data_IF_700133241852
#
_entry.id   IF_700133241852
#
_cell.length_a   1.000
_cell.length_b   1.000
_cell.length_c   1.000
_cell.angle_alpha   90.00
_cell.angle_beta   90.00
_cell.angle_gamma   90.00
#
_symmetry.space_group_name_H-M   'P 1'
#
loop_
_entity.id
_entity.type
_entity.pdbx_description
1 polymer ?
#
# COMPACT_ATOMS: atom_id res chain seq x y z
N UNK A 1 20.21 38.91 38.21
CA UNK A 1 19.74 39.74 37.14
C UNK A 1 21.27 39.54 36.06
N UNK A 2 21.20 38.30 34.75
CA UNK A 2 21.87 38.08 33.59
C UNK A 2 21.68 39.41 32.74
N UNK A 3 22.57 39.82 32.57
CA UNK A 3 22.83 41.10 31.37
C UNK A 3 22.37 39.89 29.89
N UNK A 4 21.27 40.52 29.75
CA UNK A 4 20.66 40.04 28.44
C UNK A 4 22.18 40.58 27.13
N UNK A 5 22.66 39.63 26.76
CA UNK A 5 23.77 40.12 25.89
C UNK A 5 22.51 40.45 24.24
N UNK A 6 23.44 41.68 23.83
CA UNK A 6 22.66 42.46 22.82
C UNK A 6 23.57 41.46 21.56
N UNK A 7 22.86 40.88 20.97
CA UNK A 7 23.10 40.02 19.70
C UNK A 7 22.93 41.39 18.17
N UNK A 8 23.50 41.72 17.72
CA UNK A 8 23.49 42.38 16.30
C UNK A 8 23.14 41.73 15.57
N UNK A 9 22.20 41.91 14.45
CA UNK A 9 22.15 41.59 13.22
C UNK A 9 22.45 42.26 12.13
N UNK A 10 23.37 41.80 10.98
CA UNK A 10 23.45 42.98 9.91
C UNK A 10 22.50 43.34 8.65
N UNK A 11 21.54 42.86 9.10
CA UNK A 11 20.15 42.50 7.87
C UNK A 11 19.13 43.40 7.96
N UNK A 12 18.70 44.11 7.89
CA UNK A 12 17.35 45.38 7.80
C UNK A 12 16.09 44.60 8.09
N UNK A 13 15.45 44.34 8.53
CA UNK A 13 13.69 43.67 8.53
C UNK A 13 12.94 43.39 7.57
N UNK A 14 13.11 44.69 6.25
CA UNK A 14 12.67 44.45 4.96
C UNK A 14 13.29 43.31 4.13
N UNK A 15 14.80 43.05 4.00
CA UNK A 15 15.46 41.71 3.53
C UNK A 15 15.03 40.82 4.23
N UNK A 16 14.41 40.47 4.88
CA UNK A 16 13.15 39.30 5.24
C UNK A 16 12.08 38.78 5.23
N UNK A 17 11.77 39.86 5.32
CA UNK A 17 10.06 40.26 4.85
C UNK A 17 10.11 40.04 3.32
N UNK A 18 10.84 40.85 2.35
CA UNK A 18 11.22 40.69 1.18
C UNK A 18 11.23 38.85 0.69
N UNK A 19 11.97 38.28 1.36
CA UNK A 19 12.87 36.97 0.79
C UNK A 19 11.14 36.15 1.48
N UNK A 20 10.61 36.17 2.85
CA UNK A 20 9.60 35.69 3.07
C UNK A 20 8.60 35.78 1.86
N UNK A 21 7.88 36.74 1.71
CA UNK A 21 7.18 37.16 0.54
C UNK A 21 7.04 36.67 -1.03
N UNK A 22 8.43 36.35 -1.38
CA UNK A 22 9.08 35.74 -2.00
C UNK A 22 8.75 34.20 -2.11
N UNK A 23 8.93 33.76 -0.85
CA UNK A 23 8.86 31.96 -0.88
C UNK A 23 7.52 32.42 -0.59
N UNK A 24 6.95 32.46 0.01
CA UNK A 24 5.02 32.51 0.71
C UNK A 24 4.32 31.26 -0.61
N UNK A 25 4.35 31.86 -1.99
CA UNK A 25 3.76 31.19 -3.11
C UNK A 25 4.25 29.61 -3.19
N UNK A 26 5.70 29.52 -3.39
CA UNK A 26 6.47 28.04 -3.26
C UNK A 26 6.21 27.54 -1.86
N UNK A 27 5.90 27.70 -0.75
CA UNK A 27 5.76 26.79 0.30
C UNK A 27 4.03 26.55 0.01
N UNK A 28 3.33 27.80 -0.29
CA UNK A 28 1.83 27.11 -0.57
C UNK A 28 1.68 25.75 -1.44
N UNK A 29 2.33 25.59 -2.41
CA UNK A 29 2.62 24.86 -3.53
C UNK A 29 3.59 23.53 -2.89
N UNK A 30 4.47 23.85 -2.12
CA UNK A 30 5.15 22.44 -1.51
C UNK A 30 3.99 21.99 -0.14
N UNK A 31 3.36 22.97 0.30
CA UNK A 31 2.42 22.33 0.92
C UNK A 31 1.11 21.37 0.95
N UNK A 32 0.49 21.75 -1.03
CA UNK A 32 -0.39 21.36 -1.44
C UNK A 32 0.02 20.11 -2.45
N UNK A 33 1.36 19.83 -3.02
CA UNK A 33 2.17 18.40 -3.41
C UNK A 33 1.89 17.97 -2.70
N UNK A 34 2.60 17.92 -1.10
CA UNK A 34 3.74 17.41 -0.68
C UNK A 34 2.91 17.40 0.93
N UNK A 35 1.63 16.71 1.38
CA UNK A 35 0.72 16.92 2.67
C UNK A 35 1.18 15.80 3.68
N UNK A 36 2.14 14.87 2.95
CA UNK A 36 2.69 14.27 3.98
C UNK A 36 1.32 12.52 4.20
N UNK A 37 2.29 11.49 4.57
CA UNK A 37 1.01 10.23 4.97
C UNK A 37 0.03 10.40 5.34
N UNK A 38 -0.95 10.18 5.13
CA UNK A 38 -2.27 10.64 6.33
C UNK A 38 -2.60 9.85 7.39
N UNK A 39 -1.17 9.23 7.48
CA UNK A 39 -1.61 8.29 8.80
C UNK A 39 -2.56 7.37 9.28
N UNK A 40 -3.54 6.87 8.27
CA UNK A 40 -4.68 5.74 8.14
C UNK A 40 -3.87 4.30 8.38
N UNK A 41 -4.11 3.38 8.40
CA UNK A 41 -3.39 1.56 8.18
C UNK A 41 -3.57 1.82 6.73
N UNK A 42 -2.00 0.69 6.01
CA UNK A 42 -1.82 0.29 4.63
C UNK A 42 -2.25 -1.12 4.59
N UNK A 43 -2.73 -1.61 3.95
CA UNK A 43 -2.51 -2.85 3.64
C UNK A 43 -1.20 -3.85 3.49
N UNK A 44 -0.74 -4.68 3.85
CA UNK A 44 0.53 -5.47 3.88
C UNK A 44 0.13 -6.17 2.67
N UNK A 45 -0.94 -6.23 2.05
CA UNK A 45 -1.25 -7.32 0.74
C UNK A 45 -2.34 -6.70 0.01
N UNK A 46 -2.56 -6.91 -1.20
CA UNK A 46 -3.36 -6.90 -2.21
C UNK A 46 -3.89 -8.19 -3.13
N UNK A 47 -4.76 -8.63 -3.22
CA UNK A 47 -4.91 -9.89 -3.74
C UNK A 47 -6.52 -9.37 -5.10
N UNK A 48 -6.05 -10.04 -6.23
CA UNK A 48 -6.99 -9.86 -7.13
C UNK A 48 -7.72 -11.00 -7.71
N UNK A 49 -9.17 -10.78 -7.59
CA UNK A 49 -9.88 -12.50 -7.53
C UNK A 49 -10.93 -11.65 -9.06
N UNK A 50 -10.99 -12.74 -9.81
CA UNK A 50 -11.63 -12.83 -10.96
C UNK A 50 -13.25 -12.52 -10.78
N UNK A 51 -13.82 -11.49 -11.64
CA UNK A 51 -14.74 -10.87 -11.69
C UNK A 51 -16.24 -12.35 -11.43
N UNK A 52 -16.07 -13.43 -11.93
CA UNK A 52 -16.66 -14.78 -12.49
C UNK A 52 -16.16 -15.22 -10.90
N UNK A 53 -15.38 -15.63 -10.53
CA UNK A 53 -15.16 -16.61 -9.32
C UNK A 53 -15.36 -15.92 -7.96
N UNK A 54 -15.28 -14.09 -7.89
CA UNK A 54 -15.94 -13.27 -6.57
C UNK A 54 -17.20 -13.89 -6.20
N UNK A 55 -17.09 -14.35 -4.81
CA UNK A 55 -18.11 -14.73 -4.19
C UNK A 55 -18.36 -14.70 -2.74
N UNK A 56 -19.31 -14.71 -2.05
CA UNK A 56 -19.70 -13.91 -0.89
C UNK A 56 -18.62 -14.68 0.72
N UNK A 57 -18.18 -15.69 0.52
CA UNK A 57 -17.37 -16.23 1.07
C UNK A 57 -15.80 -16.48 0.68
N UNK A 58 -15.69 -15.79 -0.52
CA UNK A 58 -13.77 -15.92 -1.02
C UNK A 58 -13.27 -15.42 -0.02
N UNK A 59 -13.33 -14.48 1.16
CA UNK A 59 -12.27 -13.96 1.60
C UNK A 59 -12.51 -15.07 2.90
N UNK A 60 -13.05 -15.92 3.61
CA UNK A 60 -12.79 -17.33 4.33
C UNK A 60 -12.52 -17.99 3.50
N UNK A 61 -12.49 -18.72 2.66
CA UNK A 61 -12.48 -19.92 1.57
C UNK A 61 -10.74 -19.25 1.68
N UNK A 62 -10.34 -18.53 1.22
CA UNK A 62 -9.47 -18.21 1.18
C UNK A 62 -7.97 -18.32 2.60
N UNK A 63 -8.59 -17.39 3.19
CA UNK A 63 -7.92 -18.17 4.34
C UNK A 63 -7.79 -19.26 5.14
N UNK A 64 -8.80 -20.37 4.75
CA UNK A 64 -9.20 -21.70 5.09
C UNK A 64 -8.29 -22.74 4.29
N UNK A 65 -7.77 -22.09 2.91
CA UNK A 65 -7.08 -22.81 2.11
C UNK A 65 -5.49 -22.48 2.19
N UNK A 66 -5.11 -21.30 2.49
CA UNK A 66 -3.89 -20.83 3.53
C UNK A 66 -3.41 -22.14 4.98
N UNK A 67 -4.71 -21.83 5.62
CA UNK A 67 -4.26 -23.00 7.35
C UNK A 67 -4.28 -24.02 6.65
N UNK A 68 -4.63 -24.40 5.35
CA UNK A 68 -4.81 -25.86 4.72
C UNK A 68 -3.35 -26.23 4.53
N UNK A 69 -3.04 -25.45 3.43
CA UNK A 69 -1.55 -25.35 3.16
C UNK A 69 -0.87 -25.28 4.77
N UNK A 70 -1.20 -25.06 5.46
CA UNK A 70 0.21 -24.61 6.62
C UNK A 70 -0.17 -26.26 7.23
N UNK A 71 -1.04 -26.47 7.53
CA UNK A 71 -0.83 -28.48 7.67
C UNK A 71 -0.78 -29.29 7.41
N UNK A 72 -0.84 -29.29 5.97
CA UNK A 72 -0.06 -30.43 5.16
C UNK A 72 1.28 -29.51 5.10
N UNK A 73 1.82 -28.83 4.79
CA UNK A 73 3.48 -28.62 4.79
C UNK A 73 4.70 -27.73 5.59
N UNK A 74 3.97 -27.69 6.61
CA UNK A 74 4.33 -27.09 7.55
C UNK A 74 3.54 -26.78 9.31
N UNK A 75 3.43 -27.90 9.13
CA UNK A 75 1.69 -28.14 10.89
C UNK A 75 2.40 -27.59 12.11
N UNK A 76 3.91 -27.04 12.53
CA UNK A 76 4.30 -26.18 13.64
C UNK A 76 5.02 -25.62 13.35
N UNK A 77 5.50 -24.38 14.43
CA UNK A 77 6.79 -23.28 14.23
C UNK A 77 7.85 -23.82 13.84
N UNK A 78 8.50 -24.92 14.24
CA UNK A 78 9.95 -25.38 13.71
C UNK A 78 9.78 -26.13 12.35
N UNK A 79 8.77 -26.88 11.79
CA UNK A 79 8.93 -26.91 10.24
C UNK A 79 9.03 -25.55 9.17
N UNK A 80 7.67 -24.53 9.82
CA UNK A 80 7.46 -23.57 8.80
C UNK A 80 8.84 -22.10 9.27
N UNK A 81 9.23 -22.61 10.47
CA UNK A 81 10.63 -21.43 10.31
C UNK A 81 11.41 -22.22 9.94
N UNK A 82 12.01 -23.45 9.53
CA UNK A 82 13.22 -24.10 9.08
C UNK A 82 12.92 -23.70 7.41
N UNK A 83 11.58 -23.87 6.70
CA UNK A 83 11.30 -23.62 5.61
C UNK A 83 11.58 -21.97 5.44
N UNK A 84 11.43 -21.32 5.99
CA UNK A 84 11.74 -19.72 5.46
C UNK A 84 13.00 -19.05 6.48
N UNK A 85 14.08 -20.09 6.94
CA UNK A 85 15.23 -19.61 7.44
C UNK A 85 14.71 -18.57 8.85
N UNK A 86 13.49 -18.37 9.69
CA UNK A 86 13.64 -17.63 10.76
C UNK A 86 14.06 -18.29 11.55
N UNK A 87 14.87 -17.46 12.39
CA UNK A 87 15.56 -17.82 14.04
C UNK A 87 14.08 -18.51 14.81
N UNK A 88 15.26 -19.34 16.10
CA UNK A 88 13.99 -19.93 16.99
C UNK A 88 13.62 -19.11 17.84
N UNK A 89 14.04 -18.13 17.99
CA UNK A 89 13.10 -16.94 19.04
C UNK A 89 11.79 -16.02 18.11
N UNK A 90 11.69 -16.65 16.84
CA UNK A 90 10.80 -15.86 16.39
C UNK A 90 9.78 -16.84 15.50
N UNK A 91 10.01 -18.19 15.26
CA UNK A 91 9.70 -19.52 14.81
C UNK A 91 8.06 -19.35 16.00
N UNK A 92 7.77 -19.72 17.13
CA UNK A 92 6.45 -19.74 18.06
C UNK A 92 6.01 -18.34 17.37
N UNK A 93 6.14 -17.10 17.94
CA UNK A 93 5.93 -15.50 17.54
C UNK A 93 5.28 -15.31 16.14
N UNK A 94 5.80 -15.73 15.30
CA UNK A 94 5.65 -15.63 13.88
C UNK A 94 4.28 -16.52 13.77
N UNK A 95 4.61 -17.69 13.96
CA UNK A 95 3.70 -19.07 13.60
C UNK A 95 2.50 -18.23 14.22
N UNK A 96 2.41 -18.55 15.64
CA UNK A 96 1.02 -18.26 16.01
C UNK A 96 0.20 -17.11 15.58
N UNK A 97 0.53 -15.98 14.92
CA UNK A 97 0.37 -14.70 14.53
C UNK A 97 -0.30 -15.12 13.33
N UNK A 98 1.00 -15.83 12.53
CA UNK A 98 0.56 -16.23 11.18
C UNK A 98 -1.07 -16.94 11.41
N UNK A 99 -1.03 -18.02 11.82
CA UNK A 99 -2.33 -18.70 12.12
C UNK A 99 -3.52 -17.75 12.69
N UNK A 100 -3.06 -16.86 13.09
CA UNK A 100 -4.47 -16.51 14.31
C UNK A 100 -5.07 -14.98 13.00
N UNK A 101 -3.76 -14.30 12.22
CA UNK A 101 -4.30 -13.40 11.31
C UNK A 101 -5.04 -14.20 9.72
N UNK A 102 -4.72 -15.75 9.66
CA UNK A 102 -5.28 -16.37 8.48
C UNK A 102 -6.70 -16.65 9.06
N UNK A 103 -7.07 -16.89 10.39
CA UNK A 103 -8.30 -17.47 10.46
C UNK A 103 -9.36 -15.92 10.93
N UNK A 104 -9.05 -14.96 11.40
CA UNK A 104 -9.67 -13.84 11.68
C UNK A 104 -9.97 -12.51 10.24
N UNK A 105 -8.52 -12.81 9.81
CA UNK A 105 -8.48 -11.14 8.64
C UNK A 105 -7.68 -11.79 7.60
N UNK A 106 -7.45 -12.70 6.80
CA UNK A 106 -6.50 -13.17 6.08
C UNK A 106 -6.17 -12.50 4.72
N UNK A 107 -7.36 -11.91 4.43
CA UNK A 107 -7.26 -10.90 3.27
C UNK A 107 -7.38 -9.46 3.82
N UNK A 108 -6.74 -7.84 3.82
CA UNK A 108 -6.66 -6.67 4.01
C UNK A 108 -7.36 -6.02 3.10
N UNK A 109 -6.73 -6.58 1.77
CA UNK A 109 -7.36 -5.77 0.77
C UNK A 109 -7.38 -6.72 -0.53
N UNK A 110 -8.95 -6.63 -1.05
CA UNK A 110 -9.56 -7.12 -1.82
C UNK A 110 -9.79 -6.27 -3.31
N UNK A 111 -9.27 -6.51 -4.35
CA UNK A 111 -9.49 -6.21 -6.07
C UNK A 111 -10.73 -7.44 -6.67
N UNK A 112 -11.66 -7.30 -6.65
CA UNK A 112 -12.45 -7.73 -8.18
C UNK A 112 -12.30 -7.14 -9.05
N UNK A 113 -11.31 -8.20 -9.95
CA UNK A 113 -10.71 -8.11 -11.44
C UNK A 113 -11.84 -8.24 -12.04
N UNK A 114 -11.94 -7.29 -13.17
CA UNK A 114 -12.37 -6.97 -14.42
C UNK A 114 -11.54 -6.95 -15.84
N UNK A 115 -10.21 -7.21 -15.47
CA UNK A 115 -9.23 -7.02 -16.10
C UNK A 115 -8.40 -8.20 -16.99
N UNK A 116 -7.45 -8.55 -16.67
CA UNK A 116 -6.65 -9.83 -17.05
C UNK A 116 -6.84 -10.90 -16.67
N UNK A 117 -7.21 -10.98 -14.99
CA UNK A 117 -7.27 -12.07 -14.50
C UNK A 117 -8.73 -12.21 -14.92
N UNK A 118 -9.79 -11.67 -15.35
CA UNK A 118 -10.93 -12.05 -15.46
C UNK A 118 -11.24 -12.56 -17.31
N UNK A 119 -10.36 -12.25 -17.67
CA UNK A 119 -10.11 -11.96 -19.35
C UNK A 119 -11.24 -11.70 -20.35
N UNK A 120 -11.86 -11.84 -21.34
CA UNK A 120 -12.76 -12.09 -22.10
C UNK A 120 -14.41 -12.75 -22.08
N UNK A 121 -14.97 -11.67 -21.62
CA UNK A 121 -16.69 -12.13 -21.57
C UNK A 121 -17.46 -11.13 -22.26
N UNK A 122 -18.69 -11.37 -22.64
CA UNK A 122 -19.81 -10.69 -23.10
C UNK A 122 -20.39 -9.83 -22.26
N UNK A 123 -20.90 -8.63 -22.75
CA UNK A 123 -21.48 -7.35 -22.43
C UNK A 123 -22.34 -7.83 -20.91
N UNK A 124 -23.38 -8.45 -21.59
CA UNK A 124 -24.54 -8.93 -20.45
C UNK A 124 -23.36 -9.34 -19.20
N UNK A 125 -23.12 -10.67 -19.85
CA UNK A 125 -22.20 -11.29 -18.26
C UNK A 125 -20.95 -10.97 -17.40
N UNK A 126 -20.51 -9.15 -18.21
CA UNK A 126 -19.73 -8.97 -17.16
C UNK A 126 -20.37 -7.56 -16.62
N UNK A 127 -21.93 -6.94 -17.22
CA UNK A 127 -22.77 -5.89 -16.12
C UNK A 127 -23.12 -6.99 -15.41
N UNK A 128 -23.67 -8.76 -15.83
CA UNK A 128 -23.82 -9.01 -14.49
C UNK A 128 -23.08 -9.18 -12.98
N UNK A 129 -21.82 -9.60 -13.55
CA UNK A 129 -20.74 -9.32 -12.82
C UNK A 129 -20.51 -8.43 -11.86
N UNK A 130 -20.52 -7.26 -12.53
CA UNK A 130 -20.17 -6.03 -11.86
C UNK A 130 -21.38 -5.54 -11.17
N UNK A 131 -22.69 -5.94 -11.37
CA UNK A 131 -23.73 -5.87 -10.69
C UNK A 131 -23.32 -6.72 -9.28
N UNK A 132 -23.16 -8.00 -9.45
CA UNK A 132 -23.12 -8.73 -8.44
C UNK A 132 -22.00 -8.41 -7.76
N UNK A 133 -20.78 -8.30 -7.87
CA UNK A 133 -19.41 -7.59 -7.26
C UNK A 133 -20.17 -6.69 -6.07
N UNK A 134 -20.99 -5.53 -6.82
CA UNK A 134 -21.56 -4.89 -5.89
C UNK A 134 -22.36 -5.13 -4.34
N UNK A 135 -23.40 -5.53 -5.15
CA UNK A 135 -24.13 -6.72 -4.48
C UNK A 135 -23.21 -7.45 -3.22
N UNK A 136 -22.55 -8.43 -3.64
CA UNK A 136 -21.53 -9.01 -2.47
C UNK A 136 -20.47 -7.86 -1.57
N UNK A 137 -19.93 -6.37 -2.23
CA UNK A 137 -19.50 -6.38 -1.45
C UNK A 137 -20.26 -5.19 -0.52
N UNK A 138 -21.29 -5.01 -0.80
CA UNK A 138 -22.70 -4.16 0.46
C UNK A 138 -22.88 -5.25 1.52
N UNK A 139 -23.01 -6.42 0.90
CA UNK A 139 -23.43 -7.38 1.56
C UNK A 139 -21.96 -7.82 2.80
N UNK A 140 -21.05 -7.63 2.65
CA UNK A 140 -19.87 -8.29 2.95
C UNK A 140 -19.37 -7.04 4.24
N UNK A 141 -19.88 -5.73 3.74
CA UNK A 141 -19.60 -4.58 5.02
C UNK A 141 -20.87 -4.59 5.74
N UNK A 142 -22.09 -4.85 5.85
CA UNK A 142 -23.30 -5.04 6.30
C UNK A 142 -23.61 -6.08 7.71
N UNK A 143 -22.47 -7.68 6.95
CA UNK A 143 -22.37 -8.38 7.58
C UNK A 143 -21.33 -8.53 8.45
N UNK A 144 -20.22 -7.91 8.50
CA UNK A 144 -18.48 -7.89 9.03
C UNK A 144 -17.72 -8.56 8.85
N UNK A 145 -17.92 -9.21 7.18
CA UNK A 145 -17.01 -9.77 6.44
C UNK A 145 -16.48 -9.47 5.57
N UNK A 146 -16.51 -8.52 5.61
CA UNK A 146 -15.47 -7.29 4.40
C UNK A 146 -14.10 -7.77 4.82
N UNK A 147 -13.16 -7.53 3.55
CA UNK A 147 -12.03 -7.11 3.89
C UNK A 147 -11.67 -5.89 4.35
N UNK A 148 -10.70 -4.96 5.00
CA UNK A 148 -10.76 -3.14 5.55
C UNK A 148 -10.64 -2.58 4.03
N UNK A 149 -10.30 -3.03 3.32
CA UNK A 149 -10.10 -2.13 1.89
C UNK A 149 -10.93 -3.81 0.86
N UNK A 150 -11.12 -3.13 -0.21
CA UNK A 150 -12.50 -3.50 -0.97
C UNK A 150 -13.10 -2.82 -2.13
N UNK A 151 -12.67 -3.37 -3.70
CA UNK A 151 -13.32 -2.62 -4.84
C UNK A 151 -12.72 -3.34 -5.76
N UNK A 152 -12.41 -2.75 -7.03
CA UNK A 152 -12.70 -3.05 -8.63
C UNK A 152 -11.00 -2.92 -9.20
N UNK A 153 -10.71 -3.63 -9.97
CA UNK A 153 -9.60 -3.08 -10.83
C UNK A 153 -10.45 -3.47 -12.28
N UNK A 154 -10.93 -2.34 -12.68
CA UNK A 154 -11.56 -2.15 -13.91
C UNK A 154 -10.47 -2.30 -15.41
N UNK A 155 -11.21 -2.74 -16.52
CA UNK A 155 -10.61 -2.43 -18.08
C UNK A 155 -9.41 -1.04 -18.06
N UNK A 156 -7.96 -0.76 -18.37
CA UNK A 156 -7.84 0.52 -18.56
C UNK A 156 -8.11 1.34 -19.89
N UNK A 157 -7.50 2.79 -20.11
CA UNK A 157 -8.47 3.69 -20.76
C UNK A 157 -8.23 3.70 -21.96
N UNK A 158 -7.42 2.49 -22.47
CA UNK A 158 -7.34 2.08 -23.89
C UNK A 158 -8.26 2.36 -24.96
N UNK A 159 -8.17 2.82 -26.30
CA UNK A 159 -9.05 2.75 -26.74
C UNK A 159 -9.70 1.76 -27.19
N UNK A 160 -9.65 -0.11 -27.18
CA UNK A 160 -9.86 -1.28 -27.93
C UNK A 160 -11.25 -1.37 -26.53
N UNK A 161 -10.84 -1.19 -25.18
CA UNK A 161 -11.60 -1.63 -23.72
C UNK A 161 -12.17 -0.39 -23.26
N UNK A 162 -11.48 1.20 -23.99
CA UNK A 162 -12.14 2.24 -22.64
C UNK A 162 -13.95 1.93 -22.42
N UNK A 163 -14.37 1.83 -23.59
CA UNK A 163 -16.21 1.78 -23.40
C UNK A 163 -16.81 0.50 -22.58
N UNK A 164 -15.60 -0.11 -22.16
CA UNK A 164 -16.54 -1.69 -21.00
C UNK A 164 -15.53 -0.90 -20.14
N UNK A 165 -14.65 -0.61 -19.96
CA UNK A 165 -14.44 -0.40 -18.97
C UNK A 165 -14.92 0.72 -18.14
N UNK A 166 -15.55 2.07 -18.62
CA UNK A 166 -16.56 3.05 -18.31
C UNK A 166 -17.74 2.19 -17.67
N UNK A 167 -18.32 1.51 -18.42
CA UNK A 167 -19.73 1.01 -18.54
C UNK A 167 -19.33 0.12 -17.42
N UNK A 168 -18.73 -0.86 -16.89
CA UNK A 168 -18.09 -1.99 -15.96
C UNK A 168 -18.23 -0.99 -14.14
N UNK A 169 -17.36 0.33 -14.56
CA UNK A 169 -17.18 1.23 -13.20
C UNK A 169 -18.51 1.59 -13.06
N UNK A 170 -19.31 2.18 -13.83
CA UNK A 170 -20.62 2.93 -13.72
C UNK A 170 -21.79 1.72 -13.11
N UNK A 171 -21.81 0.97 -13.66
CA UNK A 171 -22.29 -0.49 -13.02
C UNK A 171 -22.16 -1.02 -11.22
N UNK A 172 -20.96 -1.18 -11.43
CA UNK A 172 -20.24 -1.04 -9.95
C UNK A 172 -20.62 -0.28 -8.57
N UNK A 173 -20.12 1.28 -9.59
CA UNK A 173 -20.81 2.46 -8.62
C UNK A 173 -22.13 2.73 -8.14
N UNK A 174 -22.85 2.23 -9.32
CA UNK A 174 -24.19 2.58 -9.04
C UNK A 174 -25.16 1.19 -8.29
N UNK A 175 -24.42 0.35 -8.62
CA UNK A 175 -24.99 -0.84 -7.75
C UNK A 175 -24.32 -0.49 -6.35
N UNK A 176 -23.06 -0.58 -6.13
CA UNK A 176 -23.05 -0.24 -4.52
C UNK A 176 -23.68 0.80 -3.39
N UNK A 177 -24.10 2.58 -4.73
CA UNK A 177 -24.97 3.75 -4.06
C UNK A 177 -25.95 2.91 -3.62
N UNK A 178 -27.04 2.35 -4.78
CA UNK A 178 -28.56 1.65 -4.66
C UNK A 178 -28.43 0.25 -3.26
N UNK A 179 -27.60 -0.06 -3.05
CA UNK A 179 -27.43 -0.86 -2.33
C UNK A 179 -27.10 -0.84 -0.51
N UNK A 180 -26.31 0.27 -0.63
CA UNK A 180 -26.39 0.91 0.53
C UNK A 180 -24.91 2.12 0.81
N UNK A 181 -24.85 2.52 -0.73
CA UNK A 181 -23.43 3.79 -0.58
C UNK A 181 -22.26 3.35 -0.41
N UNK A 182 -21.05 3.69 -0.96
CA UNK A 182 -20.19 3.88 -0.61
C UNK A 182 -19.46 3.80 0.21
N UNK A 183 -18.59 2.16 0.87
CA UNK A 183 -17.84 2.04 1.73
C UNK A 183 -16.96 3.23 1.88
N UNK A 184 -16.29 3.33 3.38
CA UNK A 184 -14.80 3.91 3.51
C UNK A 184 -13.97 3.14 3.19
N UNK A 185 -14.14 2.02 3.19
CA UNK A 185 -12.62 0.75 2.72
C UNK A 185 -12.85 1.02 0.90
N UNK A 186 -13.90 1.42 0.14
CA UNK A 186 -13.39 1.45 -1.44
C UNK A 186 -12.44 1.94 -1.78
N UNK A 187 -11.86 0.97 -2.76
CA UNK A 187 -10.47 1.39 -3.32
C UNK A 187 -10.54 0.90 -4.98
N UNK A 188 -10.64 1.71 -5.90
CA UNK A 188 -10.41 1.68 -7.06
C UNK A 188 -9.11 1.30 -8.24
N UNK A 189 -8.60 0.24 -8.74
CA UNK A 189 -7.76 0.28 -9.29
C UNK A 189 -7.84 0.30 -10.68
N UNK A 190 -7.11 1.27 -11.70
CA UNK A 190 -6.76 2.21 -12.49
C UNK A 190 -5.35 1.60 -13.46
N UNK A 191 -5.96 0.88 -14.54
CA UNK A 191 -4.76 -0.41 -14.93
C UNK A 191 -4.00 0.57 -16.27
N UNK A 192 -2.68 -0.23 -16.60
CA UNK A 192 -2.26 -0.16 -17.79
C UNK A 192 -2.05 1.78 -18.50
N UNK A 193 -1.86 2.42 -17.31
CA UNK A 193 -1.82 3.75 -17.40
C UNK A 193 -0.78 4.00 -18.29
N UNK A 194 -0.54 4.66 -19.43
CA UNK A 194 0.73 4.92 -20.56
C UNK A 194 0.91 6.42 -20.16
N UNK A 195 -0.14 7.63 -20.24
CA UNK A 195 -0.22 8.72 -20.09
C UNK A 195 -0.83 9.53 -19.36
N UNK A 196 -0.59 10.86 -18.61
CA UNK A 196 -1.23 11.16 -17.75
C UNK A 196 -2.57 11.65 -18.37
N UNK A 197 -3.02 11.75 -19.22
CA UNK A 197 -4.29 12.17 -19.87
C UNK A 197 -5.28 11.16 -19.77
N UNK A 198 -4.71 9.94 -19.48
CA UNK A 198 -5.55 8.99 -19.11
C UNK A 198 -6.29 8.99 -17.87
N UNK A 199 -5.20 9.46 -16.74
CA UNK A 199 -5.73 10.06 -15.63
C UNK A 199 -5.88 10.93 -15.47
N UNK A 200 -6.09 12.08 -15.96
CA UNK A 200 -7.21 13.31 -16.14
C UNK A 200 -8.58 12.98 -16.78
N UNK A 201 -8.78 11.68 -17.83
CA UNK A 201 -9.79 11.49 -18.07
C UNK A 201 -10.66 10.58 -17.25
N UNK A 202 -10.03 9.55 -16.21
CA UNK A 202 -10.52 8.92 -15.60
C UNK A 202 -11.10 9.91 -13.97
N UNK A 203 -10.26 11.12 -14.16
CA UNK A 203 -10.66 12.30 -12.61
C UNK A 203 -12.13 12.42 -13.41
N UNK A 204 -12.31 12.97 -14.66
CA UNK A 204 -13.45 13.43 -15.21
C UNK A 204 -14.55 12.38 -15.13
N UNK A 205 -14.03 11.28 -15.40
CA UNK A 205 -15.16 10.37 -15.11
C UNK A 205 -15.90 10.24 -13.75
N UNK A 206 -14.97 10.23 -12.68
CA UNK A 206 -15.31 10.07 -11.19
C UNK A 206 -16.47 11.37 -10.39
N UNK A 207 -15.69 12.61 -11.16
CA UNK A 207 -16.61 13.57 -10.96
C UNK A 207 -18.03 13.55 -11.54
N UNK A 208 -17.64 13.18 -12.82
CA UNK A 208 -19.46 13.32 -13.37
C UNK A 208 -20.75 11.92 -12.18
N UNK A 209 -19.81 11.12 -12.12
CA UNK A 209 -19.88 10.18 -11.47
C UNK A 209 -20.81 10.99 -9.95
N UNK A 210 -19.84 11.49 -9.08
CA UNK A 210 -19.92 11.99 -8.11
C UNK A 210 -21.14 13.28 -7.90
N UNK A 211 -21.15 14.29 -9.18
CA UNK A 211 -22.56 15.01 -9.65
C UNK A 211 -23.72 14.46 -9.73
N UNK A 212 -23.45 13.06 -10.70
CA UNK A 212 -24.93 12.67 -10.79
C UNK A 212 -25.54 12.14 -9.45
N UNK A 213 -24.14 11.15 -8.65
CA UNK A 213 -25.02 10.72 -7.43
C UNK A 213 -24.87 11.78 -6.03
N UNK A 214 -24.38 13.18 -6.02
CA UNK A 214 -24.70 14.17 -5.58
C UNK A 214 -24.04 13.89 -3.83
N UNK A 215 -22.43 13.78 -4.17
CA UNK A 215 -21.63 12.98 -3.63
C UNK A 215 -20.66 14.38 -3.68
N UNK A 216 -20.06 14.62 -2.53
CA UNK A 216 -19.16 15.43 -2.52
C UNK A 216 -17.89 15.21 -3.12
N UNK A 217 -17.44 16.08 -4.21
CA UNK A 217 -16.57 16.47 -4.77
C UNK A 217 -14.81 15.93 -4.12
N UNK A 218 -14.41 15.21 -4.88
CA UNK A 218 -13.02 14.02 -4.12
C UNK A 218 -13.46 12.55 -3.48
N UNK A 219 -14.87 12.48 -3.10
CA UNK A 219 -14.95 11.52 -2.39
C UNK A 219 -14.75 10.13 -3.21
N UNK A 220 -14.34 10.01 -4.39
CA UNK A 220 -13.84 8.69 -5.08
C UNK A 220 -12.62 8.89 -5.19
N UNK A 221 -11.60 8.06 -4.46
CA UNK A 221 -10.21 7.83 -4.75
C UNK A 221 -9.94 6.83 -5.54
N UNK A 222 -8.78 6.88 -6.04
CA UNK A 222 -8.21 5.44 -6.87
C UNK A 222 -6.81 5.11 -6.58
N UNK A 223 -6.48 4.20 -7.21
CA UNK A 223 -4.88 3.83 -7.10
C UNK A 223 -4.40 3.32 -8.66
N UNK A 224 -3.02 3.58 -9.01
CA UNK A 224 -2.45 3.71 -10.39
C UNK A 224 -2.07 2.54 -10.85
N UNK A 225 -1.85 1.11 -11.39
CA UNK A 225 -0.80 0.75 -11.69
C UNK A 225 0.20 0.78 -12.62
N UNK A 226 1.19 1.26 -12.46
CA UNK A 226 2.36 1.35 -12.97
C UNK A 226 3.14 0.34 -13.02
N UNK A 227 2.78 0.06 -14.72
CA UNK A 227 3.00 -1.21 -15.65
C UNK A 227 3.41 -1.16 -17.12
N UNK A 228 3.67 0.26 -17.63
CA UNK A 228 4.28 0.75 -18.50
C UNK A 228 5.86 1.13 -18.50
N UNK A 229 6.57 0.95 -19.67
CA UNK A 229 7.79 1.82 -19.26
C UNK A 229 7.43 3.17 -19.59
N UNK A 230 6.51 3.97 -20.09
CA UNK A 230 5.64 5.23 -20.24
C UNK A 230 4.97 5.38 -19.18
N UNK A 231 4.92 4.41 -18.31
CA UNK A 231 4.65 5.56 -16.88
C UNK A 231 5.43 5.77 -15.91
N UNK A 232 6.95 5.21 -16.40
CA UNK A 232 8.27 5.58 -15.50
C UNK A 232 9.13 6.80 -15.94
N UNK A 233 8.90 6.62 -17.70
CA UNK A 233 9.75 7.90 -18.15
C UNK A 233 8.91 8.26 -19.17
N UNK A 234 8.94 9.58 -19.54
CA UNK A 234 7.89 9.85 -20.74
C UNK A 234 8.63 10.06 -21.81
N UNK A 235 8.17 10.41 -23.11
CA UNK A 235 9.25 10.78 -24.26
C UNK A 235 10.14 12.11 -24.15
N UNK A 236 9.76 12.91 -23.41
CA UNK A 236 10.09 14.02 -23.35
C UNK A 236 11.66 13.84 -21.54
N UNK A 237 11.92 12.44 -21.48
CA UNK A 237 12.85 12.43 -19.95
C UNK A 237 12.39 12.97 -19.23
N UNK A 238 10.72 13.59 -18.73
CA UNK A 238 10.67 13.05 -17.34
C UNK A 238 9.97 12.09 -16.76
N UNK A 239 10.02 12.06 -15.13
CA UNK A 239 9.20 11.03 -15.01
C UNK A 239 7.94 10.94 -14.59
N UNK A 240 7.12 10.13 -15.83
CA UNK A 240 6.14 10.09 -15.90
C UNK A 240 5.08 9.70 -14.94
N UNK A 241 5.24 9.17 -13.95
CA UNK A 241 4.51 8.69 -12.75
C UNK A 241 4.58 10.31 -11.84
N UNK A 242 5.14 11.02 -11.54
CA UNK A 242 5.07 11.89 -10.97
C UNK A 242 4.12 13.16 -11.65
N UNK A 243 3.36 12.89 -13.30
CA UNK A 243 2.72 13.83 -14.04
C UNK A 243 1.43 12.92 -13.34
N UNK A 244 1.48 11.56 -13.51
CA UNK A 244 0.10 11.25 -13.49
C UNK A 244 -0.01 11.25 -11.60
N UNK A 245 0.50 11.31 -10.73
CA UNK A 245 0.13 11.80 -9.20
C UNK A 245 -0.79 13.75 -9.49
N UNK A 246 0.32 14.09 -9.77
CA UNK A 246 -0.61 15.55 -10.51
C UNK A 246 -1.94 15.41 -11.10
N UNK A 247 -1.51 15.20 -12.03
CA UNK A 247 -3.30 14.67 -12.93
C UNK A 247 -4.38 13.68 -12.64
N UNK A 248 -3.89 13.26 -11.49
CA UNK A 248 -4.81 12.60 -10.35
C UNK A 248 -5.78 13.51 -9.65
N UNK A 249 -5.34 15.48 -9.23
CA UNK A 249 -5.58 15.89 -8.47
C UNK A 249 -6.29 15.76 -7.28
N UNK A 250 -5.73 14.78 -6.18
CA UNK A 250 -5.33 14.44 -5.23
C UNK A 250 -5.91 13.20 -4.71
N UNK A 251 -6.65 12.42 -6.13
CA UNK A 251 -7.30 11.29 -5.82
C UNK A 251 -6.38 9.79 -6.24
N UNK A 252 -5.74 9.75 -6.62
CA UNK A 252 -4.16 8.87 -6.39
C UNK A 252 -4.30 8.58 -4.65
N UNK A 253 -4.43 7.19 -4.31
CA UNK A 253 -4.10 6.55 -3.00
C UNK A 253 -2.87 5.95 -2.73
N UNK A 254 -2.51 5.32 -3.92
CA UNK A 254 -1.48 4.39 -4.38
C UNK A 254 -0.99 3.77 -5.42
N UNK A 255 0.23 3.94 -5.62
CA UNK A 255 0.87 3.40 -6.94
C UNK A 255 1.14 1.53 -6.82
N UNK A 256 0.41 1.06 -7.95
CA UNK A 256 0.79 -0.86 -8.13
C UNK A 256 1.67 -1.14 -8.58
N UNK A 257 2.79 -1.59 -8.97
CA UNK A 257 4.19 -1.79 -9.26
C UNK A 257 3.64 -2.97 -10.00
N UNK A 258 3.18 -3.19 -11.66
CA UNK A 258 2.42 -4.19 -12.53
C UNK A 258 4.02 -5.41 -12.72
N UNK A 259 4.42 -6.36 -12.38
CA UNK A 259 5.47 -7.10 -12.09
C UNK A 259 5.43 -7.46 -13.92
N UNK A 260 4.39 -8.40 -14.26
CA UNK A 260 4.41 -8.84 -15.56
C UNK A 260 4.51 -8.00 -16.79
N UNK A 261 3.54 -6.64 -17.03
CA UNK A 261 3.38 -5.92 -18.15
C UNK A 261 4.48 -4.95 -18.07
N UNK A 262 4.99 -4.95 -17.13
CA UNK A 262 6.19 -3.73 -17.33
C UNK A 262 7.69 -4.31 -17.61
N UNK A 263 7.81 -6.14 -17.14
CA UNK A 263 8.59 -6.55 -17.67
C UNK A 263 8.61 -6.78 -19.17
N UNK A 264 7.31 -7.33 -19.29
CA UNK A 264 6.98 -7.47 -20.82
C UNK A 264 7.51 -6.43 -21.97
N UNK A 265 7.03 -5.58 -21.38
CA UNK A 265 6.77 -3.78 -22.27
C UNK A 265 8.76 -3.44 -22.29
N UNK A 266 9.80 -4.49 -22.04
CA UNK A 266 11.13 -3.95 -21.50
C UNK A 266 11.87 -5.24 -22.36
N UNK A 267 11.10 -6.15 -22.12
CA UNK A 267 11.25 -7.47 -23.35
C UNK A 267 12.42 -8.15 -22.20
N UNK A 268 11.75 -8.25 -21.31
CA UNK A 268 12.61 -8.97 -20.17
C UNK A 268 12.21 -10.75 -20.03
N UNK A 269 12.70 -11.73 -20.57
CA UNK A 269 12.28 -12.73 -20.86
C UNK A 269 11.96 -13.69 -19.94
N UNK A 270 10.55 -14.15 -19.92
CA UNK A 270 10.36 -15.21 -19.30
C UNK A 270 10.22 -15.84 -17.60
N UNK A 271 11.62 -16.22 -18.65
CA UNK A 271 12.35 -16.88 -17.07
C UNK A 271 12.58 -15.81 -16.34
N UNK A 272 12.83 -14.81 -16.28
CA UNK A 272 13.31 -13.86 -15.51
C UNK A 272 12.66 -12.56 -15.23
N UNK A 273 11.46 -12.96 -15.65
CA UNK A 273 10.07 -11.92 -14.84
C UNK A 273 9.93 -12.02 -13.17
N UNK A 274 10.61 -10.94 -12.92
CA UNK A 274 10.56 -11.14 -11.12
C UNK A 274 10.43 -9.60 -10.51
N UNK A 275 9.54 -9.55 -9.04
CA UNK A 275 9.94 -8.20 -8.75
C UNK A 275 10.75 -7.83 -8.75
N UNK A 276 12.26 -8.25 -8.19
CA UNK A 276 13.52 -8.20 -7.65
C UNK A 276 14.10 -7.76 -9.22
N UNK A 277 13.89 -8.12 -9.81
CA UNK A 277 14.83 -7.80 -11.28
C UNK A 277 15.11 -6.08 -11.75
N UNK A 278 16.58 -5.99 -11.57
CA UNK A 278 16.84 -4.56 -11.83
C UNK A 278 16.04 -3.48 -12.78
N UNK A 279 15.55 -4.00 -13.55
CA UNK A 279 14.22 -2.87 -14.54
C UNK A 279 13.30 -2.72 -13.60
N UNK A 280 12.52 -4.25 -12.66
CA UNK A 280 11.63 -3.73 -11.43
C UNK A 280 12.14 -2.67 -10.35
N UNK A 281 13.34 -3.23 -10.07
CA UNK A 281 14.28 -1.94 -9.04
C UNK A 281 14.12 -0.28 -9.35
N UNK A 282 14.26 -0.21 -10.99
CA UNK A 282 14.60 1.23 -11.45
C UNK A 282 13.12 2.02 -11.66
N UNK A 283 12.14 0.69 -11.91
CA UNK A 283 10.34 1.44 -11.56
C UNK A 283 10.08 1.59 -10.43
N UNK A 284 10.57 0.95 -9.32
CA UNK A 284 10.40 0.98 -8.24
C UNK A 284 10.78 2.12 -7.39
N UNK A 285 12.07 2.43 -7.60
CA UNK A 285 13.10 3.84 -7.06
C UNK A 285 12.18 4.77 -7.78
N UNK A 286 12.24 4.77 -9.11
CA UNK A 286 11.25 5.96 -9.73
C UNK A 286 9.96 6.73 -8.87
N UNK A 287 8.88 5.21 -8.70
CA UNK A 287 7.69 5.36 -8.02
C UNK A 287 7.71 6.28 -6.39
N UNK A 288 8.76 5.44 -5.98
CA UNK A 288 9.13 5.78 -4.49
C UNK A 288 9.18 7.03 -4.57
N UNK A 289 10.63 7.58 -5.17
CA UNK A 289 10.19 9.23 -5.31
C UNK A 289 9.53 10.14 -5.55
N UNK A 290 9.20 9.24 -6.58
CA UNK A 290 7.71 10.31 -6.95
C UNK A 290 6.47 10.41 -5.93
N UNK A 291 5.92 9.64 -4.90
CA UNK A 291 5.34 9.39 -4.28
C UNK A 291 5.57 10.29 -2.92
N UNK A 292 6.71 9.91 -2.56
CA UNK A 292 7.71 10.36 -1.20
C UNK A 292 6.65 12.14 -1.20
N UNK A 293 6.18 11.85 0.09
CA UNK A 293 5.58 13.34 0.64
C UNK A 293 4.31 13.25 0.12
N UNK A 294 3.93 12.89 -0.93
CA UNK A 294 2.25 13.27 -1.48
C UNK A 294 1.20 12.87 -0.97
N UNK A 295 1.55 11.45 0.02
CA UNK A 295 -0.19 10.99 0.48
C UNK A 295 -0.07 10.11 -0.47
N UNK A 296 0.38 9.68 -1.38
CA UNK A 296 0.29 8.29 -2.64
C UNK A 296 1.41 7.45 -1.76
N UNK A 297 0.67 5.73 -1.24
CA UNK A 297 1.22 5.12 -1.31
C UNK A 297 1.72 3.74 -2.41
N UNK A 298 3.27 3.14 -2.19
CA UNK A 298 3.31 2.41 -3.05
C UNK A 298 3.19 1.12 -2.78
N UNK A 299 2.75 0.02 -3.46
CA UNK A 299 2.76 -1.00 -3.38
C UNK A 299 3.92 -2.04 -4.33
N UNK A 300 4.18 -3.14 -3.92
CA UNK A 300 5.33 -3.75 -4.91
C UNK A 300 4.47 -4.64 -5.73
N UNK A 301 4.95 -5.49 -6.54
CA UNK A 301 4.26 -6.62 -7.07
C UNK A 301 4.26 -7.69 -6.90
N UNK A 302 4.19 -8.45 -7.99
CA UNK A 302 3.88 -10.02 -7.80
C UNK A 302 4.59 -11.33 -8.04
N UNK A 303 4.64 -12.24 -7.10
CA UNK A 303 4.95 -13.61 -8.20
C UNK A 303 4.31 -14.55 -8.91
N UNK A 304 4.74 -15.31 -10.21
CA UNK A 304 3.34 -15.93 -10.33
C UNK A 304 4.13 -17.50 -10.09
N UNK A 305 4.71 -17.68 -9.59
CA UNK A 305 5.28 -19.09 -9.01
C UNK A 305 4.29 -19.75 -7.96
N UNK A 306 3.09 -20.45 -8.01
CA UNK A 306 2.43 -20.84 -7.27
C UNK A 306 2.59 -21.88 -6.26
N UNK A 307 2.44 -21.32 -4.89
CA UNK A 307 2.77 -22.74 -3.88
C UNK A 307 1.91 -24.08 -3.93
N UNK A 308 1.90 -24.64 -5.16
CA UNK A 308 0.73 -25.48 -5.64
C UNK A 308 1.30 -27.04 -5.82
N UNK A 309 1.39 -28.41 -5.55
CA UNK A 309 1.94 -29.78 -5.62
C UNK A 309 2.39 -30.00 -4.65
N UNK A 310 3.82 -31.18 -4.84
CA UNK A 310 4.58 -31.36 -3.41
C UNK A 310 4.93 -31.31 -2.29
N UNK A 311 5.42 -30.57 -1.38
CA UNK A 311 5.66 -30.65 -0.15
C UNK A 311 6.80 -29.28 -0.31
N UNK A 312 7.83 -30.14 -1.25
CA UNK A 312 8.62 -29.65 -1.87
C UNK A 312 8.53 -28.36 -2.81
N UNK A 313 7.80 -28.65 -3.67
CA UNK A 313 7.71 -27.42 -4.79
C UNK A 313 6.85 -25.95 -3.67
N UNK A 314 5.77 -26.75 -2.61
CA UNK A 314 5.59 -25.72 -2.01
C UNK A 314 6.89 -24.91 -0.92
N UNK A 315 7.51 -25.31 -0.50
CA UNK A 315 8.28 -25.00 0.05
C UNK A 315 9.68 -24.15 -0.57
N UNK A 316 9.81 -24.33 -1.64
CA UNK A 316 10.31 -23.70 -2.95
C UNK A 316 9.74 -22.59 -3.22
N UNK A 317 8.75 -22.44 -3.69
CA UNK A 317 7.79 -21.64 -3.54
C UNK A 317 7.85 -20.42 -2.44
N UNK A 318 7.33 -20.84 -1.48
CA UNK A 318 7.32 -20.37 -0.23
C UNK A 318 8.48 -19.26 0.09
N UNK A 319 10.27 -20.33 -0.14
CA UNK A 319 10.66 -19.27 -0.10
C UNK A 319 11.13 -18.04 -0.77
N UNK A 320 10.78 -18.04 -1.53
CA UNK A 320 10.60 -16.89 -3.01
C UNK A 320 10.06 -16.54 -2.88
N UNK A 321 8.69 -16.47 -2.05
CA UNK A 321 7.74 -15.18 -1.79
C UNK A 321 8.44 -14.66 -0.53
N UNK A 322 8.64 -15.48 -0.08
CA UNK A 322 9.00 -14.82 1.73
C UNK A 322 10.03 -13.75 1.50
N UNK A 323 11.18 -14.21 0.65
CA UNK A 323 12.15 -13.87 0.38
C UNK A 323 12.01 -12.29 -0.42
N UNK A 324 11.02 -12.30 -1.19
CA UNK A 324 10.65 -11.05 -2.31
C UNK A 324 9.65 -10.19 -1.43
N UNK A 325 8.93 -10.80 -0.42
CA UNK A 325 8.63 -10.00 0.87
C UNK A 325 9.23 -9.34 1.06
N UNK A 326 10.51 -9.95 1.98
CA UNK A 326 10.99 -9.33 2.81
C UNK A 326 11.94 -8.10 2.26
N UNK A 327 12.94 -8.55 1.20
CA UNK A 327 13.25 -7.57 0.47
C UNK A 327 12.68 -6.17 -0.29
N UNK A 328 11.40 -6.69 -0.56
CA UNK A 328 9.84 -5.53 -0.45
C UNK A 328 10.61 -4.33 0.58
N UNK A 329 9.89 -4.99 2.03
CA UNK A 329 9.85 -4.33 3.12
C UNK A 329 10.80 -3.74 3.45
N UNK A 330 12.28 -4.42 3.30
CA UNK A 330 13.38 -3.63 3.24
C UNK A 330 13.71 -2.26 2.45
N UNK A 331 13.27 -2.08 1.62
CA UNK A 331 13.33 -1.06 0.44
C UNK A 331 11.88 0.14 0.63
N UNK A 332 11.53 -0.46 1.76
CA UNK A 332 10.59 0.54 2.27
C UNK A 332 8.58 0.64 1.12
N UNK A 333 9.03 -0.77 0.81
CA UNK A 333 7.51 -1.18 0.22
C UNK A 333 6.94 -2.42 1.49
N UNK A 334 5.43 -1.32 1.82
CA UNK A 334 4.82 -2.17 2.87
C UNK A 334 4.04 -3.30 2.78
N UNK A 335 3.50 -3.04 1.08
CA UNK A 335 2.54 -3.33 0.56
C UNK A 335 3.04 -4.40 -0.87
N UNK A 336 1.89 -5.27 -0.88
CA UNK A 336 2.44 -6.06 -1.93
C UNK A 336 1.58 -6.71 -2.88
N UNK A 337 1.38 -7.85 -3.60
CA UNK A 337 0.65 -8.63 -4.67
C UNK A 337 0.84 -10.16 -4.17
N UNK A 338 -0.61 -10.66 -3.29
CA UNK A 338 -0.76 -12.15 -3.44
C UNK A 338 -1.78 -12.63 -4.30
N UNK A 339 -0.73 -13.63 -5.49
CA UNK A 339 -1.79 -14.03 -6.33
C UNK A 339 -2.60 -15.79 -6.39
N UNK A 340 -2.44 -16.29 -5.12
CA UNK A 340 -3.06 -17.45 -4.62
C UNK A 340 -3.14 -17.54 -2.78
N UNK A 341 -4.02 -18.32 -2.08
CA UNK A 341 -4.28 -18.28 -1.25
C UNK A 341 -3.10 -18.78 -0.11
N UNK A 342 -1.90 -19.90 -0.73
CA UNK A 342 -1.23 -20.48 -0.42
C UNK A 342 0.03 -19.90 -0.69
N UNK A 343 0.14 -18.34 -0.81
CA UNK A 343 0.98 -17.00 -0.59
C UNK A 343 0.79 -16.54 0.68
N UNK A 344 -0.34 -16.72 1.42
CA UNK A 344 -0.75 -15.53 2.47
C UNK A 344 0.13 -15.96 3.87
N UNK A 345 0.43 -17.51 4.00
CA UNK A 345 1.15 -17.91 5.18
C UNK A 345 2.85 -17.43 4.90
N UNK A 346 3.22 -17.16 3.92
CA UNK A 346 4.75 -16.16 3.83
C UNK A 346 4.74 -15.01 3.73
N UNK A 347 3.64 -14.37 3.10
CA UNK A 347 2.97 -12.82 3.47
C UNK A 347 3.73 -12.29 4.75
N UNK A 348 2.37 -13.30 5.82
CA UNK A 348 2.08 -12.48 6.98
C UNK A 348 3.57 -13.02 7.68
N UNK A 349 3.87 -14.33 7.56
CA UNK A 349 5.37 -14.55 7.57
C UNK A 349 6.56 -13.35 8.03
N UNK A 350 6.57 -12.97 6.48
CA UNK A 350 7.53 -11.96 6.15
C UNK A 350 7.61 -10.92 6.82
N UNK A 351 6.16 -10.37 6.96
CA UNK A 351 5.45 -8.96 7.48
C UNK A 351 5.97 -8.91 9.23
N UNK A 352 5.43 -10.18 9.63
CA UNK A 352 5.77 -10.40 11.29
C UNK A 352 6.50 -10.46 11.32
N UNK A 353 7.72 -11.47 11.32
CA UNK A 353 9.65 -11.07 10.91
C UNK A 353 9.78 -9.60 11.20
N UNK A 354 9.77 -9.29 10.14
CA UNK A 354 10.27 -7.92 9.72
C UNK A 354 9.94 -6.91 10.85
N UNK A 355 8.96 -6.64 11.60
CA UNK A 355 8.59 -5.91 12.57
C UNK A 355 8.50 -6.47 14.07
N UNK A 356 9.17 -7.47 14.36
CA UNK A 356 9.30 -8.32 15.66
C UNK A 356 10.72 -8.28 15.39
N UNK A 357 11.54 -8.20 14.22
CA UNK A 357 13.11 -8.03 14.40
C UNK A 357 14.03 -7.02 15.05
N UNK A 358 13.01 -5.88 14.72
CA UNK A 358 13.55 -4.91 15.16
C UNK A 358 12.80 -3.81 16.00
N UNK A 359 11.67 -4.70 16.54
CA UNK A 359 10.95 -4.03 17.79
C UNK A 359 11.41 -3.32 19.10
N UNK A 360 12.70 -4.64 19.98
CA UNK A 360 13.15 -3.70 20.87
C UNK A 360 13.83 -2.60 20.74
N UNK A 361 14.76 -3.24 19.74
CA UNK A 361 15.67 -1.72 19.03
C UNK A 361 15.05 -0.41 19.14
N UNK A 362 13.98 -0.45 18.49
CA UNK A 362 13.01 0.66 18.08
C UNK A 362 12.65 1.31 19.40
N UNK A 363 11.83 0.28 19.89
CA UNK A 363 11.27 0.56 21.57
C UNK A 363 12.07 1.53 21.90
N UNK A 364 12.97 1.04 22.23
CA UNK A 364 14.50 1.45 23.34
C UNK A 364 14.72 2.82 22.72
N UNK A 365 15.06 2.98 21.19
CA UNK A 365 15.44 3.88 20.56
C UNK A 365 14.48 5.46 20.70
N UNK A 366 13.15 5.14 20.74
CA UNK A 366 12.47 6.13 20.97
C UNK A 366 11.97 6.18 22.27
N UNK A 367 11.71 5.28 23.30
CA UNK A 367 12.09 5.84 24.75
C UNK A 367 13.27 6.76 25.19
N UNK A 368 14.19 6.38 24.82
CA UNK A 368 15.16 7.03 25.19
C UNK A 368 15.41 8.99 24.62
N UNK A 369 14.80 8.64 23.26
CA UNK A 369 14.50 10.28 22.48
C UNK A 369 13.62 10.81 23.66
N UNK A 370 12.38 10.24 23.11
CA UNK A 370 10.91 10.87 24.28
C UNK A 370 11.35 11.62 25.62
N UNK A 371 12.12 10.76 26.25
CA UNK A 371 13.04 10.94 27.23
C UNK A 371 14.02 12.11 27.59
N UNK A 372 14.59 12.24 26.38
CA UNK A 372 15.72 12.81 26.17
C UNK A 372 16.47 12.41 27.09
N UNK A 373 17.02 11.36 27.03
CA UNK A 373 17.91 10.47 27.90
C UNK A 373 19.05 10.10 26.40
N UNK A 374 20.20 10.47 26.56
CA UNK A 374 21.76 9.92 25.89
C UNK A 374 21.79 8.23 25.64
N UNK A 375 22.17 7.97 24.45
CA UNK A 375 22.80 7.03 24.15
C UNK A 375 23.67 6.57 22.95
N UNK A 376 24.23 5.17 22.74
CA UNK A 376 25.22 5.48 21.95
C UNK A 376 24.92 5.66 20.14
N UNK A 377 23.57 5.87 20.27
CA UNK A 377 22.64 6.21 18.89
C UNK A 377 22.10 7.69 19.32
N UNK A 378 22.68 8.91 17.97
CA UNK A 378 21.82 9.94 18.26
C UNK A 378 20.70 9.84 17.74
N UNK A 379 19.63 9.94 18.26
CA UNK A 379 18.05 10.33 17.53
C UNK A 379 17.67 11.60 17.38
N UNK A 380 17.14 12.12 16.05
CA UNK A 380 16.69 13.06 15.89
C UNK A 380 15.01 13.52 15.13
N UNK A 381 14.82 14.38 14.99
CA UNK A 381 13.15 14.37 14.99
C UNK A 381 12.69 13.52 13.37
N UNK A 382 13.31 13.03 12.61
CA UNK A 382 13.21 12.05 11.03
C UNK A 382 13.68 10.97 11.77
N UNK A 383 14.77 10.21 12.77
CA UNK A 383 15.11 8.76 13.25
C UNK A 383 13.52 9.05 14.04
N UNK A 384 13.24 9.93 15.04
CA UNK A 384 11.87 9.31 16.17
C UNK A 384 10.92 8.91 15.31
N UNK A 385 10.42 9.96 14.04
CA UNK A 385 9.23 9.84 13.14
C UNK A 385 9.32 8.55 12.68
N UNK A 386 10.87 7.78 11.93
CA UNK A 386 10.98 6.35 11.61
C UNK A 386 10.33 5.67 12.49
N UNK A 387 11.27 5.36 13.68
CA UNK A 387 11.06 4.51 14.47
C UNK A 387 9.46 4.18 15.00
N UNK A 388 8.82 5.62 15.63
CA UNK A 388 7.18 5.59 15.22
C UNK A 388 6.55 4.95 14.51
N UNK A 389 7.16 5.06 13.25
CA UNK A 389 6.14 4.38 12.23
C UNK A 389 6.43 3.39 11.79
N UNK A 390 7.44 2.67 12.51
CA UNK A 390 8.12 1.31 12.48
C UNK A 390 7.11 0.56 13.30
N UNK A 391 6.65 1.36 14.86
CA UNK A 391 6.02 0.59 15.66
C UNK A 391 4.43 0.34 15.13
N UNK A 392 3.94 1.76 14.68
CA UNK A 392 2.53 1.82 14.30
C UNK A 392 2.16 1.03 13.11
N UNK A 393 2.89 0.55 12.45
CA UNK A 393 2.94 -0.02 11.29
C UNK A 393 2.82 -1.61 11.90
N UNK A 394 4.00 -2.06 12.31
CA UNK A 394 3.62 -3.57 13.45
C UNK A 394 2.51 -3.31 14.09
N UNK A 395 1.96 -2.41 14.80
CA UNK A 395 0.69 -2.41 15.71
C UNK A 395 -0.23 -2.64 13.87
N UNK A 396 -1.26 -1.91 12.92
CA UNK A 396 -1.76 -2.12 12.21
C UNK A 396 -1.71 -3.39 11.48
N UNK A 397 -0.90 -4.15 11.24
CA UNK A 397 -0.67 -5.26 10.58
C UNK A 397 -0.84 -6.66 11.51
N UNK A 398 -0.94 -6.01 13.10
CA UNK A 398 -0.95 -7.72 13.97
C UNK A 398 0.42 -8.16 14.39
N UNK A 399 1.21 -7.62 13.81
CA UNK A 399 3.12 -7.86 14.11
C UNK A 399 2.96 -8.14 15.78
N UNK A 400 2.65 -5.84 15.76
CA UNK A 400 2.79 -6.44 17.33
C UNK A 400 1.81 -6.19 17.55
N UNK A 401 1.26 -6.09 19.23
CA UNK A 401 0.00 -5.76 20.02
C UNK A 401 0.78 -4.05 20.72
N UNK A 402 -0.31 -2.67 20.64
CA UNK A 402 -0.73 -1.86 21.41
C UNK A 402 0.24 -2.13 22.85
N UNK A 403 0.03 -3.12 23.62
CA UNK A 403 -0.04 -2.98 25.14
C UNK A 403 1.61 -4.00 25.09
N UNK A 404 2.12 -4.14 24.03
CA UNK A 404 3.86 -4.73 23.78
C UNK A 404 4.46 -3.61 24.02
N UNK A 405 3.86 -2.84 22.87
CA UNK A 405 4.53 -1.72 22.28
C UNK A 405 4.90 -0.26 23.84
N UNK A 406 2.98 -0.23 24.08
CA UNK A 406 3.74 0.84 25.21
C UNK A 406 4.39 0.55 26.95
N UNK A 407 4.45 -0.82 26.80
CA UNK A 407 4.93 -1.42 27.62
C UNK A 407 6.70 -1.50 27.13
N UNK A 408 6.98 -1.02 26.39
CA UNK A 408 8.95 -1.04 26.28
C UNK A 408 9.42 0.70 25.95
N UNK A 409 8.11 1.06 25.26
CA UNK A 409 8.44 2.57 24.81
C UNK A 409 8.06 3.49 25.81
N UNK A 410 6.78 3.19 27.11
CA UNK A 410 6.15 4.50 27.71
C UNK A 410 5.11 5.20 27.24
N UNK A 411 4.88 4.83 25.51
CA UNK A 411 4.04 5.76 25.05
C UNK A 411 3.01 5.27 24.42
N UNK A 412 2.03 5.93 24.67
CA UNK A 412 0.85 5.53 23.93
C UNK A 412 0.62 5.45 22.24
N UNK A 413 -0.72 5.04 21.61
CA UNK A 413 -0.82 4.99 20.07
C UNK A 413 -0.90 6.40 19.81
N UNK A 414 -1.38 7.48 20.65
CA UNK A 414 -1.43 9.00 20.25
C UNK A 414 -0.01 9.43 20.39
N UNK A 415 0.69 9.24 21.33
CA UNK A 415 2.13 9.24 21.61
C UNK A 415 2.90 9.27 20.28
N UNK A 416 3.18 8.18 19.93
CA UNK A 416 3.63 7.54 18.67
C UNK A 416 3.12 7.95 17.57
N UNK A 417 1.58 8.69 17.38
CA UNK A 417 0.77 9.08 16.03
C UNK A 417 1.38 10.68 16.18
N UNK A 418 1.71 11.34 16.96
CA UNK A 418 2.50 12.46 16.98
C UNK A 418 4.13 12.70 17.05
N UNK A 419 4.80 11.64 16.95
CA UNK A 419 5.88 11.74 16.50
C UNK A 419 5.58 11.12 14.85
N UNK A 420 4.66 10.47 14.60
CA UNK A 420 4.33 9.64 13.12
C UNK A 420 3.84 10.96 12.04
N UNK A 421 3.38 12.11 12.85
CA UNK A 421 2.71 12.88 11.58
C UNK A 421 3.27 13.81 11.08
N UNK A 422 3.18 14.46 9.96
CA UNK A 422 3.95 15.05 8.77
C UNK A 422 3.61 16.48 9.72
N UNK A 423 5.09 17.48 10.62
CA UNK A 423 4.82 18.70 10.59
C UNK A 423 4.37 19.43 9.34
N UNK A 424 3.40 20.32 9.37
CA UNK A 424 3.15 20.63 8.22
C UNK A 424 4.20 22.08 7.91
N UNK A 425 4.93 21.69 6.34
CA UNK A 425 5.58 22.93 5.83
C UNK A 425 6.86 22.81 6.42
N UNK A 426 7.72 21.58 7.38
CA UNK A 426 8.71 20.70 7.55
C UNK A 426 9.10 19.74 6.45
N UNK A 427 9.59 19.81 5.36
CA UNK A 427 10.39 18.38 4.65
C UNK A 427 11.73 18.87 5.16
N UNK A 428 12.21 19.45 5.88
CA UNK A 428 13.30 19.80 5.77
C UNK A 428 14.15 20.27 7.27
N UNK A 429 12.98 21.28 7.32
CA UNK A 429 13.64 21.79 8.63
C UNK A 429 12.76 21.34 10.10
N UNK A 430 13.81 21.51 11.79
CA UNK A 430 13.07 21.25 12.34
C UNK A 430 13.32 22.28 13.32
N UNK A 431 11.92 23.31 13.23
CA UNK A 431 11.93 24.13 14.49
C UNK A 431 11.59 23.59 15.81
N UNK A 432 12.89 24.12 16.59
CA UNK A 432 12.64 23.49 17.77
C UNK A 432 11.43 23.75 19.02
#
# INVERSE_FOLDING_TARGET
MGQQEKVATSLAGAVSEGISASLAPVDAELARRYPGDPGTRQPVHTVYVPGDAFAADSIRSWGDQALAALDEHAPDAASFAAVLGLSDELAAPVYDRVRAKLAREPIEDLRIDFEDGYGGRGDAEEDAHAARAARLITGAYRNGTAAPYMGIRMKCMEAAVRERGIRTLDIFLTGLMEAGGLPDGLVLTLPKVTYPEQVTAFVRLLEAFEKARGLDAGRIGFEIQIETSQSILAADGTAAVARMIDAAEGRATGLHYGTFDYSACLGVSAAYQASDHPAADHAKAVMQVAAAGTGVRVSDGSTNVLPVGTTEKVHDAWRLHYGLTRRALARAYYQGWDMHPGHLPTRYAAVFAFYREGFEQAAARLCAYANHAGGDVMDEPATAKALSSYLLRGIDCGALDTAEVARLTGLTRADLDGFAAPRRGDLTATAK
#
